data_IF_675916589944
#
_entry.id   IF_675916589944
#
_cell.length_a   1.000
_cell.length_b   1.000
_cell.length_c   1.000
_cell.angle_alpha   90.00
_cell.angle_beta   90.00
_cell.angle_gamma   90.00
#
_symmetry.space_group_name_H-M   'P 1'
#
loop_
_entity.id
_entity.type
_entity.pdbx_description
1 polymer ?
#
# COMPACT_ATOMS: atom_id res chain seq x y z
N UNK A 1 -6.21 9.74 -7.23
CA UNK A 1 -5.28 9.58 -5.93
C UNK A 1 -5.68 8.38 -5.06
N UNK A 2 -4.94 7.74 -4.76
CA UNK A 2 -5.14 6.02 -3.93
C UNK A 2 -4.03 5.90 -3.09
N UNK A 3 -4.07 4.76 -2.55
CA UNK A 3 -3.43 3.61 -1.50
C UNK A 3 -2.61 3.18 -2.93
N UNK A 4 -1.57 3.17 -2.98
CA UNK A 4 -0.07 2.09 -3.72
C UNK A 4 0.81 2.10 -3.20
N UNK A 5 1.77 0.97 -3.42
CA UNK A 5 3.04 0.91 -3.30
C UNK A 5 3.81 2.36 -3.21
N UNK A 6 4.02 3.29 -4.26
CA UNK A 6 4.13 4.70 -4.73
C UNK A 6 4.08 5.85 -3.70
N UNK A 7 2.74 5.35 -3.28
CA UNK A 7 1.84 6.44 -2.58
C UNK A 7 2.15 6.40 -0.77
N UNK A 8 1.56 5.03 -0.26
CA UNK A 8 1.72 4.52 1.11
C UNK A 8 2.95 5.60 1.84
N UNK A 9 4.49 5.45 1.28
CA UNK A 9 5.39 5.84 2.12
C UNK A 9 5.31 7.51 1.96
N UNK A 10 4.35 8.22 1.31
CA UNK A 10 4.41 9.55 1.73
C UNK A 10 3.83 10.32 2.51
N UNK A 11 2.47 9.35 2.40
CA UNK A 11 1.11 9.46 3.78
C UNK A 11 1.95 9.15 4.85
N UNK A 12 2.92 7.63 5.02
CA UNK A 12 3.13 7.67 6.62
C UNK A 12 4.16 8.30 6.91
N UNK A 13 4.80 9.00 5.52
CA UNK A 13 6.35 9.73 6.32
C UNK A 13 5.53 11.19 6.62
N UNK A 14 4.18 11.49 6.62
CA UNK A 14 3.61 12.49 6.92
C UNK A 14 2.76 12.04 8.30
N UNK A 15 2.78 10.83 8.71
CA UNK A 15 2.42 10.97 9.90
C UNK A 15 1.13 10.54 9.79
N UNK A 16 0.30 9.65 8.55
CA UNK A 16 -0.55 8.75 9.13
C UNK A 16 -0.80 7.30 9.40
N UNK A 17 -1.72 7.46 10.60
CA UNK A 17 -1.33 5.85 11.60
C UNK A 17 -1.94 4.91 10.60
N UNK A 18 -2.84 5.41 9.47
CA UNK A 18 -4.12 4.06 8.98
C UNK A 18 -4.15 4.47 7.47
N UNK A 19 -4.12 3.39 6.65
CA UNK A 19 -3.66 3.50 5.48
C UNK A 19 -5.79 2.97 4.37
N UNK A 20 -6.14 2.97 3.71
CA UNK A 20 -7.46 2.46 3.19
C UNK A 20 -6.48 2.68 1.17
N UNK A 21 -6.28 0.99 1.08
CA UNK A 21 -6.10 0.79 0.04
C UNK A 21 -7.50 0.10 -0.67
N UNK A 22 -7.88 0.35 -2.19
CA UNK A 22 -8.94 0.12 -2.75
C UNK A 22 -8.68 -1.08 -4.18
N UNK A 23 -8.85 -0.05 -5.09
CA UNK A 23 -7.93 -0.37 -6.40
C UNK A 23 -6.71 -1.29 -6.78
N UNK A 24 -5.77 -0.31 -6.05
CA UNK A 24 -4.31 -0.86 -6.17
C UNK A 24 -4.76 -2.60 -5.67
N UNK A 25 -5.46 -3.03 -4.51
CA UNK A 25 -4.99 -4.26 -4.19
C UNK A 25 -5.62 -5.81 -5.32
N UNK A 26 -6.69 -5.04 -6.24
CA UNK A 26 -7.46 -5.98 -6.47
C UNK A 26 -6.64 -5.98 -8.31
N UNK A 27 -5.59 -4.79 -8.43
CA UNK A 27 -4.80 -5.09 -9.84
C UNK A 27 -4.42 -6.36 -9.93
N UNK A 28 -4.72 -7.55 -11.13
CA UNK A 28 -4.31 -8.17 -11.76
C UNK A 28 -5.26 -9.64 -11.41
N UNK A 29 -6.49 -9.30 -10.97
CA UNK A 29 -7.52 -10.39 -10.99
C UNK A 29 -7.91 -11.58 -10.14
N UNK A 30 -6.19 -11.69 -9.66
CA UNK A 30 -6.31 -13.29 -9.12
C UNK A 30 -5.99 -13.33 -7.62
N UNK A 31 -5.85 -14.32 -6.43
CA UNK A 31 -6.00 -13.77 -5.04
C UNK A 31 -4.27 -13.67 -4.72
N UNK A 32 -3.36 -14.22 -6.09
CA UNK A 32 -2.00 -14.16 -5.87
C UNK A 32 -1.70 -12.75 -6.20
N UNK A 33 -2.00 -12.06 -6.91
CA UNK A 33 -2.00 -11.01 -7.24
C UNK A 33 -2.71 -9.73 -6.06
N UNK A 34 -2.83 -10.26 -5.77
CA UNK A 34 -3.90 -9.32 -4.17
C UNK A 34 -2.82 -9.58 -3.13
N UNK A 35 -2.63 -10.58 -3.00
CA UNK A 35 -1.23 -10.88 -1.75
C UNK A 35 -0.16 -9.87 -2.43
N UNK A 36 0.23 -10.15 -3.22
CA UNK A 36 1.52 -9.63 -3.54
C UNK A 36 1.24 -8.34 -3.31
N UNK A 37 0.39 -7.64 -4.11
CA UNK A 37 -0.27 -6.07 -4.48
C UNK A 37 -0.23 -5.74 -2.39
N UNK A 38 -0.88 -6.46 -1.65
CA UNK A 38 -0.98 -5.84 0.02
C UNK A 38 0.68 -6.08 0.44
N UNK A 39 0.72 -6.70 0.25
CA UNK A 39 2.50 -7.02 0.83
C UNK A 39 3.50 -5.96 0.57
N UNK A 40 3.11 -5.22 -1.03
CA UNK A 40 4.11 -4.26 -1.67
C UNK A 40 3.51 -3.24 -1.13
N UNK A 41 2.40 -2.48 -0.30
CA UNK A 41 1.89 -1.35 0.02
C UNK A 41 2.33 -1.43 1.94
N UNK A 42 2.31 -2.61 2.07
CA UNK A 42 2.71 -2.51 3.59
C UNK A 42 4.01 -2.69 3.79
N UNK A 43 5.02 -3.22 2.94
CA UNK A 43 6.30 -3.34 3.10
C UNK A 43 6.60 -1.46 3.00
N UNK A 44 6.45 -0.93 1.84
CA UNK A 44 6.03 0.45 1.55
C UNK A 44 5.92 1.59 2.64
N UNK A 45 5.16 1.31 3.14
CA UNK A 45 4.44 2.27 4.06
C UNK A 45 5.53 1.75 5.70
N UNK A 46 5.72 0.34 5.70
CA UNK A 46 6.53 0.39 7.11
C UNK A 46 8.06 0.78 7.04
N UNK A 47 8.91 0.71 5.49
CA UNK A 47 10.33 1.33 5.45
C UNK A 47 10.02 2.86 5.85
N UNK A 48 8.85 3.63 5.49
CA UNK A 48 8.42 4.78 5.83
C UNK A 48 8.34 5.14 7.13
N UNK A 49 7.77 4.52 7.73
CA UNK A 49 7.62 4.40 9.38
C UNK A 49 8.65 4.55 10.15
N UNK A 50 9.95 3.95 9.99
CA UNK A 50 11.00 3.72 10.95
C UNK A 50 12.03 4.95 10.58
#
# INVERSE_FOLDING_TARGET
>A
GGISPQTAPLVTAAGASVLVAGAAIFKGGSVEAYRGNIEAIRTAADRAAR
#
